data_IF_397398510421
#
_entry.id   IF_397398510421
#
_cell.length_a   1.000
_cell.length_b   1.000
_cell.length_c   1.000
_cell.angle_alpha   90.00
_cell.angle_beta   90.00
_cell.angle_gamma   90.00
#
_symmetry.space_group_name_H-M   'P 1'
#
loop_
_entity.id
_entity.type
_entity.pdbx_description
1 polymer ?
#
# COMPACT_ATOMS: atom_id res chain seq x y z
N UNK A 1 12.12 4.48 3.99
CA UNK A 1 11.84 5.42 3.28
C UNK A 1 10.33 5.08 2.39
N UNK A 2 9.90 6.43 1.70
CA UNK A 2 8.52 5.85 1.00
C UNK A 2 8.78 6.14 -0.58
N UNK A 3 7.89 5.37 -1.39
CA UNK A 3 7.90 5.21 -2.59
C UNK A 3 6.76 6.07 -3.09
N UNK A 4 5.84 6.80 -3.54
CA UNK A 4 4.53 7.10 -4.19
C UNK A 4 4.98 6.72 -5.49
N UNK A 5 3.58 5.95 -5.43
CA UNK A 5 3.02 5.29 -6.86
C UNK A 5 1.59 5.74 -7.25
N UNK A 6 1.56 6.27 -8.44
CA UNK A 6 -0.12 6.77 -9.46
C UNK A 6 -0.63 5.39 -9.78
N UNK A 7 -0.24 4.26 -10.13
CA UNK A 7 -0.68 3.45 -10.86
C UNK A 7 -0.87 1.95 -9.67
N UNK A 8 -1.64 0.89 -10.17
CA UNK A 8 -1.24 -0.43 -9.63
C UNK A 8 0.54 -1.19 -10.04
N UNK A 9 0.79 -0.99 -11.40
CA UNK A 9 1.64 -1.61 -12.09
C UNK A 9 2.35 -0.80 -11.42
N UNK A 10 3.01 0.33 -11.10
CA UNK A 10 3.91 1.11 -10.44
C UNK A 10 4.45 0.43 -9.11
N UNK A 11 2.94 -0.08 -8.25
CA UNK A 11 3.17 -0.41 -6.96
C UNK A 11 4.21 -1.85 -7.09
N UNK A 12 3.05 -2.48 -8.13
CA UNK A 12 3.67 -4.09 -8.32
C UNK A 12 5.21 -4.11 -8.80
N UNK A 13 5.59 -2.85 -9.61
CA UNK A 13 7.01 -2.40 -10.52
C UNK A 13 7.70 -2.71 -8.90
N UNK A 14 8.02 -1.76 -8.09
CA UNK A 14 8.88 -1.30 -7.23
C UNK A 14 8.76 -2.21 -5.76
N UNK A 15 7.56 -3.07 -5.74
CA UNK A 15 7.08 -4.31 -5.21
C UNK A 15 8.36 -5.30 -5.47
N UNK A 16 7.76 -5.82 -6.39
CA UNK A 16 8.91 -6.76 -7.04
C UNK A 16 10.39 -6.71 -7.11
N UNK A 17 11.05 -5.16 -7.04
CA UNK A 17 12.65 -4.75 -7.57
C UNK A 17 12.95 -4.86 -6.18
N UNK A 18 12.50 -4.06 -5.16
CA UNK A 18 12.81 -4.06 -3.93
C UNK A 18 12.92 -4.96 -3.29
N UNK A 19 11.69 -6.34 -2.74
CA UNK A 19 11.47 -7.33 -2.30
C UNK A 19 12.51 -8.35 -2.18
N UNK A 20 13.02 -8.28 -3.81
CA UNK A 20 14.09 -9.08 -4.24
C UNK A 20 15.38 -9.57 -3.28
N UNK A 21 15.69 -10.53 -2.50
CA UNK A 21 16.53 -10.92 -1.73
C UNK A 21 16.25 -9.95 -0.37
N UNK A 22 15.41 -9.38 -0.12
CA UNK A 22 14.76 -8.93 1.46
C UNK A 22 13.61 -9.42 1.68
N UNK A 23 12.48 -8.61 2.75
CA UNK A 23 11.27 -9.45 3.23
C UNK A 23 10.19 -8.51 3.13
N UNK A 24 8.70 -9.12 2.48
CA UNK A 24 7.83 -8.03 2.37
C UNK A 24 7.04 -8.31 4.09
N UNK A 25 6.87 -7.24 4.57
CA UNK A 25 6.29 -7.01 5.49
C UNK A 25 4.33 -6.00 5.34
N UNK A 26 3.86 -6.20 6.63
CA UNK A 26 2.78 -5.75 6.15
C UNK A 26 2.44 -4.64 5.80
N UNK A 27 0.87 -3.66 5.42
CA UNK A 27 0.77 -2.46 5.21
C UNK A 27 1.88 -1.80 3.98
N UNK A 28 2.29 -2.97 2.75
CA UNK A 28 3.13 -2.09 1.94
C UNK A 28 4.08 -1.92 2.37
N UNK A 29 4.59 -1.97 3.41
CA UNK A 29 6.47 -1.99 3.94
C UNK A 29 6.94 -3.39 3.65
N UNK A 30 8.24 -3.20 3.32
CA UNK A 30 9.25 -4.34 3.06
C UNK A 30 10.65 -3.82 2.94
N UNK A 31 11.35 -4.62 3.51
CA UNK A 31 12.92 -4.27 3.73
C UNK A 31 13.66 -5.19 2.59
N UNK A 32 14.32 -4.36 1.38
CA UNK A 32 15.46 -4.45 0.75
C UNK A 32 16.52 -5.67 1.40
N UNK A 33 17.28 -6.16 0.33
CA UNK A 33 18.61 -6.69 0.60
C UNK A 33 19.55 -6.21 1.67
N UNK A 34 19.19 -5.36 1.24
CA UNK A 34 20.37 -4.12 2.20
C UNK A 34 20.06 -3.78 3.72
N UNK A 35 18.55 -4.51 4.08
CA UNK A 35 18.05 -4.04 5.55
C UNK A 35 17.44 -2.64 5.46
N UNK A 36 17.27 -2.19 3.96
CA UNK A 36 16.57 -0.47 4.62
C UNK A 36 15.03 -0.88 4.43
N UNK A 37 14.24 -0.27 5.35
CA UNK A 37 12.74 -0.19 5.07
C UNK A 37 12.20 0.56 3.94
N UNK A 38 11.44 0.28 3.06
CA UNK A 38 10.63 1.06 1.93
C UNK A 38 9.11 0.29 2.79
N UNK A 39 8.61 1.62 2.26
CA UNK A 39 6.85 1.21 2.01
C UNK A 39 6.86 2.09 0.83
N UNK A 40 5.66 1.35 -0.24
CA UNK A 40 5.27 1.47 -0.81
C UNK A 40 3.74 1.91 -1.36
N UNK A 41 3.69 3.19 -1.53
CA UNK A 41 2.48 3.61 -1.47
C UNK A 41 1.81 4.64 -2.50
N UNK A 42 0.59 3.94 -2.97
CA UNK A 42 -0.37 4.57 -3.70
C UNK A 42 -0.79 5.45 -3.77
N UNK A 43 -1.02 6.81 -4.21
CA UNK A 43 -1.05 8.12 -4.24
C UNK A 43 -3.05 7.57 -3.76
N UNK A 44 -3.68 7.05 -4.55
CA UNK A 44 -4.82 6.56 -4.26
C UNK A 44 -5.29 6.02 -2.51
N UNK A 45 -4.70 5.40 -2.47
CA UNK A 45 -4.30 4.84 -0.68
C UNK A 45 -4.75 6.38 0.31
N UNK A 46 -3.44 7.44 -0.17
CA UNK A 46 -3.62 8.86 0.79
C UNK A 46 -4.59 9.03 0.52
N UNK A 47 -5.55 9.41 -0.57
CA UNK A 47 -6.93 10.10 -1.25
C UNK A 47 -7.63 9.34 -0.07
N UNK A 48 -7.58 8.05 -0.03
CA UNK A 48 -9.10 7.31 0.86
C UNK A 48 -9.07 7.51 2.04
N UNK A 49 -7.48 7.46 2.76
CA UNK A 49 -7.19 7.66 4.09
C UNK A 49 -7.46 9.29 4.51
N UNK A 50 -7.44 10.11 3.73
CA UNK A 50 -7.75 11.17 3.76
C UNK A 50 -8.85 11.77 3.28
N UNK A 51 -10.00 10.82 3.27
CA UNK A 51 -11.09 11.51 2.61
C UNK A 51 -12.62 11.81 4.02
N UNK A 52 -13.21 13.17 3.76
CA UNK A 52 -13.94 13.86 4.52
C UNK A 52 -14.36 13.20 5.80
N UNK A 53 -14.88 11.99 4.86
CA UNK A 53 -15.68 10.79 5.54
C UNK A 53 -14.80 10.04 6.93
N UNK A 54 -15.53 10.07 7.72
CA UNK A 54 -14.56 9.16 8.67
C UNK A 54 -14.61 7.80 8.63
N UNK A 55 -15.88 7.49 8.27
CA UNK A 55 -16.51 5.93 8.01
C UNK A 55 -15.28 5.54 6.65
N UNK A 56 -15.19 6.44 6.10
CA UNK A 56 -14.48 6.04 4.79
C UNK A 56 -13.17 5.37 4.98
N UNK A 57 -12.94 6.53 5.66
CA UNK A 57 -11.09 6.61 5.78
C UNK A 57 -10.49 5.28 6.64
N UNK A 58 -11.76 4.98 7.70
CA UNK A 58 -11.61 4.07 8.73
C UNK A 58 -11.48 2.67 7.87
N UNK A 59 -12.40 2.53 7.22
CA UNK A 59 -12.43 1.17 5.78
C UNK A 59 -11.05 0.73 5.28
N UNK A 60 -10.27 1.68 4.91
CA UNK A 60 -9.44 1.59 4.27
C UNK A 60 -8.15 1.30 5.07
N UNK A 61 -8.26 2.22 6.21
CA UNK A 61 -7.45 1.87 6.81
C UNK A 61 -7.05 0.88 7.62
N UNK A 62 -8.34 -0.27 7.91
CA UNK A 62 -8.93 -1.62 7.92
C UNK A 62 -8.16 -2.32 6.81
N UNK A 63 -8.62 -2.24 5.69
CA UNK A 63 -8.75 -3.44 4.58
C UNK A 63 -7.07 -3.44 4.36
N UNK A 64 -6.17 -2.33 4.93
CA UNK A 64 -4.75 -1.42 4.09
C UNK A 64 -4.29 -2.60 5.14
N UNK A 65 -4.62 -2.70 6.66
CA UNK A 65 -4.08 -3.23 8.02
C UNK A 65 -3.79 -5.05 7.49
N UNK A 66 -4.80 -5.48 6.71
CA UNK A 66 -4.75 -7.03 5.93
C UNK A 66 -3.82 -7.45 4.98
N UNK A 67 -3.10 -6.43 4.25
CA UNK A 67 -2.88 -6.15 3.14
C UNK A 67 -1.01 -6.41 3.15
N UNK A 68 -0.35 -6.87 2.58
CA UNK A 68 1.21 -6.95 2.62
C UNK A 68 1.44 -5.65 1.65
N UNK A 69 1.30 -6.18 0.23
CA UNK A 69 1.60 -5.47 -0.66
C UNK A 69 0.45 -4.58 -1.28
N UNK A 70 0.10 -3.58 -1.51
CA UNK A 70 -1.18 -2.99 -1.31
C UNK A 70 -2.02 -2.65 -2.87
N UNK A 71 -3.26 -3.15 -2.82
CA UNK A 71 -3.60 -3.34 -3.77
C UNK A 71 -4.93 -2.47 -3.78
N UNK A 72 -4.55 -1.54 -4.94
CA UNK A 72 -6.11 -0.58 -5.15
C UNK A 72 -7.13 -0.66 -5.18
N UNK A 73 -7.34 -1.67 -5.83
CA UNK A 73 -8.79 -2.39 -6.47
C UNK A 73 -9.32 -2.93 -5.21
N UNK A 74 -8.29 -3.58 -3.96
CA UNK A 74 -9.08 -4.12 -2.42
C UNK A 74 -9.47 -2.31 -1.79
N UNK A 75 -8.74 -1.94 -1.90
CA UNK A 75 -8.67 -0.52 -1.31
C UNK A 75 -10.43 0.16 -1.45
N UNK A 76 -10.63 0.21 -2.67
CA UNK A 76 -12.37 0.45 -3.02
C UNK A 76 -13.19 -0.31 -3.30
N UNK A 77 -12.81 -1.72 -3.12
CA UNK A 77 -13.76 -2.56 -3.24
C UNK A 77 -14.92 -3.20 -1.63
N UNK A 78 -14.13 -2.93 -0.33
CA UNK A 78 -15.29 -2.86 0.38
C UNK A 78 -15.89 -1.61 0.91
N UNK A 79 -15.72 -0.55 0.60
CA UNK A 79 -16.79 0.54 -0.03
C UNK A 79 -18.26 0.62 -1.08
N UNK A 80 -18.07 -0.91 -1.06
CA UNK A 80 -19.59 -1.28 -2.16
C UNK A 80 -20.00 -2.04 -1.24
N UNK A 81 -19.57 -2.41 -0.17
CA UNK A 81 -20.82 -2.81 0.80
C UNK A 81 -20.78 -2.37 2.06
#
# INVERSE_FOLDING_TARGET
>A
MIVNCETQSEVDHYWGKLSVGGQTQQCGWLKDKFGVSWQIVPTALVELICDKDPAKSQRTMQAMLQMTKIDIARLREPRAR
#
